data_IF_388357157519
#
_entry.id   IF_388357157519
#
_cell.length_a   1.000
_cell.length_b   1.000
_cell.length_c   1.000
_cell.angle_alpha   90.00
_cell.angle_beta   90.00
_cell.angle_gamma   90.00
#
_symmetry.space_group_name_H-M   'P 1'
#
loop_
_entity.id
_entity.type
_entity.pdbx_description
1 polymer ?
#
# COMPACT_ATOMS: atom_id res chain seq x y z
N UNK A 1 15.16 20.31 1.63
CA UNK A 1 15.80 19.05 1.65
C UNK A 1 14.57 17.94 0.99
N UNK A 2 13.91 17.38 2.31
CA UNK A 2 12.83 16.30 2.52
C UNK A 2 11.95 16.46 1.01
N UNK A 3 11.36 17.59 0.11
CA UNK A 3 10.68 17.43 -0.86
C UNK A 3 11.77 16.65 -1.66
N UNK A 4 12.65 16.95 -2.42
CA UNK A 4 13.49 16.30 -3.28
C UNK A 4 13.68 14.91 -2.97
N UNK A 5 13.98 14.88 -2.05
CA UNK A 5 13.77 13.18 -1.74
C UNK A 5 13.14 12.27 -1.70
N UNK A 6 11.44 12.92 -1.22
CA UNK A 6 10.43 11.95 -1.62
C UNK A 6 10.00 12.53 -3.35
N UNK A 7 10.54 13.56 -4.33
CA UNK A 7 10.49 13.21 -5.42
C UNK A 7 11.29 11.87 -6.05
N UNK A 8 12.75 11.79 -5.63
CA UNK A 8 13.48 10.50 -6.24
C UNK A 8 12.87 9.10 -5.71
N UNK A 9 12.22 9.33 -4.32
CA UNK A 9 11.45 7.99 -4.06
C UNK A 9 10.39 7.49 -5.04
N UNK A 10 9.15 8.52 -5.35
CA UNK A 10 8.44 8.29 -6.33
C UNK A 10 8.97 7.85 -7.51
N UNK A 11 9.86 8.76 -7.89
CA UNK A 11 10.56 8.21 -9.12
C UNK A 11 11.18 6.32 -9.48
N UNK A 12 11.82 6.20 -8.29
CA UNK A 12 12.22 5.04 -7.98
C UNK A 12 11.27 4.03 -8.05
N UNK A 13 9.97 4.21 -7.48
CA UNK A 13 8.86 3.46 -6.94
C UNK A 13 7.96 3.67 -8.68
N UNK A 14 7.93 4.23 -9.12
CA UNK A 14 7.49 4.39 -10.22
C UNK A 14 7.86 3.95 -11.21
N UNK A 15 8.91 3.80 -11.49
CA UNK A 15 10.05 3.03 -12.53
C UNK A 15 9.99 1.32 -12.03
N UNK A 16 10.44 0.70 -11.02
CA UNK A 16 10.23 -0.28 -10.48
C UNK A 16 8.73 -0.33 -10.47
N UNK A 17 7.80 -0.04 -10.08
CA UNK A 17 6.28 -0.72 -10.74
C UNK A 17 6.10 -0.65 -11.97
N UNK A 18 6.27 0.33 -13.03
CA UNK A 18 5.95 -0.13 -13.82
C UNK A 18 7.07 -0.99 -14.58
N UNK A 19 8.31 -1.54 -14.23
CA UNK A 19 9.22 -2.18 -15.36
C UNK A 19 8.20 -4.12 -14.26
N UNK A 20 8.25 -3.92 -13.30
CA UNK A 20 7.61 -5.34 -12.80
C UNK A 20 5.90 -5.09 -13.77
N UNK A 21 5.21 -4.28 -13.80
CA UNK A 21 4.00 -4.20 -14.60
C UNK A 21 4.21 -4.92 -15.97
N UNK A 22 5.60 -4.25 -16.87
CA UNK A 22 5.83 -4.47 -17.99
C UNK A 22 6.34 -6.09 -17.88
N UNK A 23 6.69 -6.67 -17.40
CA UNK A 23 7.41 -8.34 -17.02
C UNK A 23 6.11 -9.24 -16.94
N UNK A 24 5.05 -8.70 -16.15
CA UNK A 24 4.01 -9.50 -15.55
C UNK A 24 3.00 -9.49 -17.02
N UNK A 25 2.94 -8.60 -17.89
CA UNK A 25 2.25 -8.00 -19.29
C UNK A 25 1.35 -7.27 -18.69
N UNK A 26 0.91 -6.16 -17.66
CA UNK A 26 0.12 -5.80 -17.02
C UNK A 26 -0.23 -4.28 -17.48
N UNK A 27 -0.75 -3.76 -18.56
CA UNK A 27 -0.95 -2.23 -18.80
C UNK A 27 -1.64 -1.64 -18.15
N UNK A 28 -1.73 -0.90 -17.10
CA UNK A 28 -2.44 -0.01 -16.50
C UNK A 28 -1.42 1.20 -15.65
N UNK A 29 -1.26 2.33 -16.59
CA UNK A 29 -0.50 3.99 -16.29
C UNK A 29 -0.60 4.11 -15.13
N UNK A 30 -2.66 4.23 -15.31
CA UNK A 30 -2.85 5.46 -13.96
C UNK A 30 -2.56 4.83 -12.41
N UNK A 31 -2.99 3.15 -12.35
CA UNK A 31 -2.03 1.90 -11.49
C UNK A 31 -1.11 2.06 -10.65
N UNK A 32 -0.15 2.52 -11.69
CA UNK A 32 1.52 2.79 -11.63
C UNK A 32 1.76 3.74 -11.37
N UNK A 33 1.30 5.14 -11.40
CA UNK A 33 1.40 6.04 -10.95
C UNK A 33 0.57 6.24 -9.41
N UNK A 34 -0.37 5.59 -9.52
CA UNK A 34 -0.99 5.69 -8.09
C UNK A 34 -0.75 4.71 -6.91
N UNK A 35 -0.04 3.58 -7.43
CA UNK A 35 0.98 2.64 -6.64
C UNK A 35 2.20 3.29 -5.95
N UNK A 36 3.06 4.02 -7.13
CA UNK A 36 4.12 4.85 -6.59
C UNK A 36 3.62 5.82 -5.22
N UNK A 37 2.69 6.19 -5.42
CA UNK A 37 2.44 7.54 -4.47
C UNK A 37 2.33 6.68 -3.40
N UNK A 38 1.47 5.25 -3.39
CA UNK A 38 1.40 4.17 -2.40
C UNK A 38 2.78 4.24 -1.72
N UNK A 39 3.12 3.47 -2.49
CA UNK A 39 4.26 3.13 -1.96
C UNK A 39 5.49 4.51 -1.51
N UNK A 40 5.60 5.42 -1.37
CA UNK A 40 6.22 6.91 -1.57
C UNK A 40 5.67 7.45 -0.34
N UNK A 41 4.21 7.26 -0.19
CA UNK A 41 3.84 7.86 1.29
C UNK A 41 3.95 6.94 2.53
N UNK A 42 3.94 5.46 2.46
CA UNK A 42 4.23 4.46 3.33
C UNK A 42 5.99 4.07 3.80
N UNK A 43 6.57 4.64 2.92
CA UNK A 43 8.06 4.49 2.98
C UNK A 43 8.85 5.59 4.44
N UNK A 44 7.28 6.33 4.45
CA UNK A 44 7.65 7.32 5.84
C UNK A 44 6.72 6.33 7.14
N UNK A 45 7.33 5.29 8.22
CA UNK A 45 6.74 4.77 9.42
C UNK A 45 5.56 5.49 9.54
N UNK A 46 5.31 6.96 9.85
CA UNK A 46 4.72 7.81 10.52
C UNK A 46 3.27 7.56 9.94
N UNK A 47 3.50 7.22 8.58
CA UNK A 47 2.38 7.34 7.67
C UNK A 47 1.52 6.01 7.50
N UNK A 48 1.97 5.42 7.73
CA UNK A 48 1.24 3.88 8.60
C UNK A 48 0.25 4.22 9.01
N UNK A 49 0.72 4.93 10.73
CA UNK A 49 0.00 4.78 11.53
C UNK A 49 -1.08 6.54 11.48
N UNK A 50 -1.21 7.08 10.29
CA UNK A 50 -1.65 8.18 10.62
C UNK A 50 -3.49 8.21 10.69
N UNK A 51 -4.07 7.68 10.53
CA UNK A 51 -5.34 7.31 11.04
C UNK A 51 -5.75 7.49 12.60
N UNK A 52 -6.59 8.46 13.19
CA UNK A 52 -6.99 8.43 14.91
C UNK A 52 -7.87 8.46 14.88
N UNK A 53 -8.43 8.01 15.92
CA UNK A 53 -9.46 8.12 16.33
C UNK A 53 -10.34 9.39 17.22
N UNK A 54 -11.57 9.38 17.31
CA UNK A 54 -12.21 11.07 18.01
C UNK A 54 -11.02 11.26 18.99
N UNK A 55 -10.59 10.30 20.01
CA UNK A 55 -9.54 10.61 21.00
C UNK A 55 -8.04 11.11 20.81
N UNK A 56 -8.02 10.80 19.38
CA UNK A 56 -6.75 11.27 19.35
C UNK A 56 -5.59 9.87 19.25
N UNK A 57 -6.21 9.30 19.46
CA UNK A 57 -5.26 7.89 19.76
C UNK A 57 -5.28 7.05 18.40
N UNK A 58 -3.53 6.30 18.06
CA UNK A 58 -3.91 5.99 16.50
C UNK A 58 -4.05 4.36 16.49
N UNK A 59 -4.73 4.78 15.33
CA UNK A 59 -4.91 2.86 15.00
C UNK A 59 -4.24 1.94 13.93
N UNK A 60 -3.88 1.09 14.41
CA UNK A 60 -3.16 0.12 14.10
C UNK A 60 -3.61 -1.45 13.55
N UNK A 61 -4.89 -1.19 13.84
CA UNK A 61 -5.18 -2.66 13.45
C UNK A 61 -6.46 -2.06 12.20
N UNK A 62 -6.30 -3.10 11.11
CA UNK A 62 -7.36 -3.06 10.08
C UNK A 62 -8.88 -3.03 11.00
N UNK A 63 -9.20 -3.76 11.34
CA UNK A 63 -10.48 -3.58 13.02
C UNK A 63 -10.77 -2.49 13.13
N UNK A 64 -9.65 -1.27 14.17
CA UNK A 64 -10.12 -0.77 14.40
C UNK A 64 -9.77 0.87 13.18
N UNK A 65 -9.68 0.23 12.26
CA UNK A 65 -9.91 1.60 11.13
C UNK A 65 -11.58 1.39 10.48
N UNK A 66 -11.77 0.14 10.25
CA UNK A 66 -13.18 0.02 10.23
C UNK A 66 -14.01 0.59 10.90
N UNK A 67 -13.77 -0.01 12.31
CA UNK A 67 -14.71 0.47 13.12
C UNK A 67 -14.84 2.16 13.22
N UNK A 68 -13.95 2.61 12.87
CA UNK A 68 -13.92 4.17 12.82
C UNK A 68 -14.43 4.42 11.52
N UNK A 69 -14.03 3.73 10.57
CA UNK A 69 -14.88 4.20 9.46
C UNK A 69 -16.28 4.32 9.01
N UNK A 70 -16.96 3.56 10.21
CA UNK A 70 -18.56 3.03 10.38
C UNK A 70 -18.98 4.58 11.22
N UNK A 71 -18.32 5.01 11.88
CA UNK A 71 -19.05 6.28 12.35
C UNK A 71 -18.71 7.53 11.89
N UNK A 72 -17.53 7.83 11.37
CA UNK A 72 -16.77 9.39 11.32
C UNK A 72 -16.99 9.89 9.85
N UNK A 73 -17.18 11.19 9.74
CA UNK A 73 -17.50 11.61 8.44
C UNK A 73 -16.07 11.17 8.07
N UNK A 74 -15.26 10.78 8.35
CA UNK A 74 -13.96 10.61 7.40
C UNK A 74 -13.94 9.51 6.89
N UNK A 75 -15.08 8.42 6.51
CA UNK A 75 -15.34 7.31 6.05
C UNK A 75 -14.33 6.69 5.17
N UNK A 76 -14.58 7.74 4.20
CA UNK A 76 -14.19 7.67 2.38
C UNK A 76 -12.76 8.06 2.55
N UNK A 77 -11.95 8.84 3.46
CA UNK A 77 -10.41 8.59 3.49
C UNK A 77 -9.71 7.71 4.63
N UNK A 78 -10.51 7.22 5.38
CA UNK A 78 -10.31 5.87 6.15
C UNK A 78 -10.56 4.59 5.21
N UNK A 79 -11.12 4.54 4.50
CA UNK A 79 -11.60 3.67 3.70
C UNK A 79 -10.26 3.34 2.79
N UNK A 80 -9.76 4.60 2.09
CA UNK A 80 -8.88 4.68 1.10
C UNK A 80 -7.71 4.51 1.67
N UNK A 81 -7.31 4.87 3.13
CA UNK A 81 -6.27 4.35 3.81
C UNK A 81 -6.02 3.11 3.88
N UNK A 82 -7.40 2.21 4.40
CA UNK A 82 -7.41 0.64 4.69
C UNK A 82 -7.03 0.05 3.40
N UNK A 83 -7.57 0.41 2.02
CA UNK A 83 -7.00 0.20 0.45
C UNK A 83 -5.62 0.02 0.55
N UNK A 84 -5.30 1.09 0.86
CA UNK A 84 -3.64 1.36 1.23
C UNK A 84 -2.66 0.79 1.24
N UNK A 85 -3.17 0.65 2.85
CA UNK A 85 -2.70 -0.72 3.84
C UNK A 85 -2.36 -1.50 3.51
N UNK A 86 -3.42 -2.06 2.98
CA UNK A 86 -3.48 -3.86 2.94
C UNK A 86 -2.72 -3.91 1.49
N UNK A 87 -3.17 -2.98 0.64
CA UNK A 87 -2.36 -3.11 -0.82
C UNK A 87 -0.76 -3.21 -0.69
N UNK A 88 0.26 -2.20 0.16
CA UNK A 88 1.02 -2.13 0.75
C UNK A 88 1.33 -3.45 1.39
N UNK A 89 0.79 -3.78 2.38
CA UNK A 89 1.52 -4.89 3.36
C UNK A 89 1.15 -6.05 2.62
N UNK A 90 0.35 -6.90 2.00
CA UNK A 90 0.00 -7.93 1.08
C UNK A 90 0.91 -7.82 -0.07
N UNK A 91 1.64 -7.03 -0.41
CA UNK A 91 2.50 -6.64 -2.00
C UNK A 91 3.84 -7.14 -1.13
N UNK A 92 4.32 -5.49 -0.62
CA UNK A 92 5.55 -5.40 0.17
C UNK A 92 5.78 -6.59 1.14
N UNK A 93 4.82 -6.57 2.03
CA UNK A 93 5.49 -7.58 3.00
C UNK A 93 4.79 -8.55 3.31
N UNK A 94 4.30 -9.12 1.56
CA UNK A 94 3.71 -10.62 2.12
C UNK A 94 3.64 -11.75 2.56
N UNK A 95 4.72 -12.01 3.03
CA UNK A 95 5.58 -12.82 3.55
C UNK A 95 5.58 -12.94 5.09
N UNK A 96 5.64 -11.52 5.69
CA UNK A 96 5.19 -11.06 6.73
C UNK A 96 3.56 -11.43 7.31
N UNK A 97 2.64 -11.38 6.34
CA UNK A 97 1.07 -11.34 6.35
C UNK A 97 0.85 -12.77 6.35
N UNK A 98 1.61 -13.17 5.18
CA UNK A 98 1.17 -15.15 5.23
C UNK A 98 1.76 -15.77 6.59
N UNK A 99 2.79 -15.19 6.83
CA UNK A 99 3.13 -16.41 8.01
C UNK A 99 1.96 -15.98 9.49
N UNK A 100 1.17 -15.15 9.81
CA UNK A 100 0.37 -14.72 10.32
C UNK A 100 -0.98 -15.16 10.15
N UNK A 101 -0.95 -15.97 9.07
CA UNK A 101 -2.40 -16.55 7.95
C UNK A 101 -3.35 -15.27 8.20
N UNK A 102 -2.88 -14.08 7.92
CA UNK A 102 -3.69 -13.00 7.56
C UNK A 102 -3.83 -12.36 6.28
N UNK A 103 -3.07 -13.40 5.60
CA UNK A 103 -2.96 -12.58 4.03
C UNK A 103 -4.68 -12.44 3.02
N UNK A 104 -5.38 -13.61 3.30
CA UNK A 104 -6.55 -14.26 2.88
C UNK A 104 -7.43 -12.16 3.54
N UNK A 105 -7.62 -12.31 4.45
CA UNK A 105 -8.07 -10.89 5.27
C UNK A 105 -7.68 -9.58 4.68
N UNK A 106 -6.39 -9.51 4.53
CA UNK A 106 -5.94 -7.96 3.91
C UNK A 106 -6.58 -8.18 1.72
N UNK A 107 -6.20 -8.77 1.74
CA UNK A 107 -6.59 -9.23 0.23
C UNK A 107 -8.03 -8.68 0.07
N UNK A 108 -9.15 -9.44 0.83
CA UNK A 108 -10.69 -9.11 1.14
C UNK A 108 -11.06 -7.92 1.72
N UNK A 109 -10.53 -7.35 2.48
CA UNK A 109 -10.41 -6.25 3.24
C UNK A 109 -10.33 -5.13 1.78
N UNK A 110 -8.90 -5.10 1.84
CA UNK A 110 -8.62 -3.97 0.73
C UNK A 110 -9.53 -4.40 -0.57
N UNK A 111 -9.49 -5.27 -1.16
CA UNK A 111 -10.70 -5.05 -2.20
C UNK A 111 -11.94 -3.90 -1.57
N UNK A 112 -12.80 -4.51 -0.59
CA UNK A 112 -14.07 -3.88 -0.08
C UNK A 112 -13.66 -2.52 0.45
N UNK A 113 -12.47 -2.07 0.41
CA UNK A 113 -11.86 -1.04 0.68
C UNK A 113 -11.86 0.09 -0.35
N UNK A 114 -11.46 -0.59 -1.30
CA UNK A 114 -11.01 0.68 -2.51
C UNK A 114 -12.87 0.41 -3.23
N UNK A 115 -13.70 -0.59 -3.04
CA UNK A 115 -15.03 -0.50 -3.68
C UNK A 115 -15.89 0.51 -2.99
N UNK A 116 -15.74 0.86 -1.77
CA UNK A 116 -16.53 1.70 -1.22
C UNK A 116 -15.94 3.04 -1.29
N UNK A 117 -14.77 3.06 -1.70
CA UNK A 117 -13.79 4.37 -1.85
C UNK A 117 -14.24 4.51 -3.51
N UNK A 118 -14.59 3.93 -4.62
CA UNK A 118 -15.35 3.58 -5.58
C UNK A 118 -16.82 4.34 -5.37
N UNK A 119 -17.55 3.50 -4.55
CA UNK A 119 -18.78 4.25 -4.42
C UNK A 119 -19.41 5.57 -3.75
N UNK A 120 -18.48 6.08 -3.17
CA UNK A 120 -18.06 7.84 -3.07
C UNK A 120 -18.03 8.85 -3.87
N UNK A 121 -17.26 8.21 -5.19
CA UNK A 121 -17.18 9.17 -6.24
C UNK A 121 -17.23 8.89 -7.74
N UNK A 122 -17.41 7.66 -7.88
CA UNK A 122 -17.10 6.84 -9.01
C UNK A 122 -16.01 6.79 -9.74
N UNK A 123 -14.68 6.88 -9.45
CA UNK A 123 -13.67 6.49 -9.43
C UNK A 123 -13.69 5.41 -10.19
N UNK A 124 -12.87 5.33 -11.58
CA UNK A 124 -12.83 4.20 -12.24
C UNK A 124 -11.50 3.42 -11.80
N UNK A 125 -10.21 4.42 -11.68
CA UNK A 125 -8.94 3.99 -10.56
C UNK A 125 -9.42 3.69 -9.36
N UNK A 126 -10.15 3.17 -8.53
CA UNK A 126 -10.61 2.29 -7.35
C UNK A 126 -11.73 1.49 -7.70
N UNK A 127 -12.37 1.62 -8.88
CA UNK A 127 -12.86 0.31 -9.46
C UNK A 127 -11.82 -0.62 -10.07
N UNK A 128 -10.99 -0.43 -10.76
CA UNK A 128 -9.79 -1.12 -11.09
C UNK A 128 -9.55 -1.87 -10.16
N UNK A 129 -8.56 -0.80 -9.12
CA UNK A 129 -7.92 -1.65 -7.72
C UNK A 129 -8.67 -2.29 -7.33
N UNK A 130 -10.00 -2.24 -6.88
CA UNK A 130 -11.01 -3.36 -6.27
C UNK A 130 -10.97 -4.56 -6.80
N UNK A 131 -11.48 -4.29 -8.14
CA UNK A 131 -11.80 -5.55 -8.80
C UNK A 131 -10.37 -6.72 -8.92
N UNK A 132 -9.38 -5.76 -9.09
CA UNK A 132 -8.07 -6.21 -9.58
C UNK A 132 -7.18 -6.39 -8.43
N UNK A 133 -7.82 -6.41 -7.14
CA UNK A 133 -7.02 -6.21 -6.33
C UNK A 133 -5.93 -7.21 -5.90
N UNK A 134 -6.33 -8.66 -6.18
CA UNK A 134 -5.09 -9.85 -5.70
C UNK A 134 -4.06 -9.52 -6.68
N UNK A 135 -4.19 -9.03 -8.61
CA UNK A 135 -3.44 -9.14 -9.10
C UNK A 135 -2.42 -8.18 -8.82
N UNK A 136 -2.88 -6.48 -8.40
CA UNK A 136 -1.66 -5.83 -8.06
C UNK A 136 -0.53 -6.34 -7.14
N UNK A 137 -1.31 -6.65 -5.55
CA UNK A 137 -1.16 -7.13 -4.72
C UNK A 137 0.26 -8.16 -5.08
N UNK A 138 -0.10 -9.15 -5.93
CA UNK A 138 1.07 -9.81 -6.60
C UNK A 138 1.86 -9.21 -7.65
N UNK A 139 1.90 -8.66 -7.87
CA UNK A 139 2.22 -7.61 -8.70
C UNK A 139 3.45 -7.09 -8.18
N UNK A 140 3.21 -6.46 -6.98
CA UNK A 140 4.21 -5.85 -6.01
C UNK A 140 4.79 -6.43 -4.98
N UNK A 141 4.45 -7.94 -4.71
CA UNK A 141 4.98 -8.67 -4.20
C UNK A 141 6.53 -9.11 -5.23
N UNK A 142 6.55 -9.52 -6.61
CA UNK A 142 6.98 -9.70 -7.62
C UNK A 142 7.96 -9.01 -7.46
N UNK A 143 7.61 -7.39 -7.70
CA UNK A 143 8.37 -6.15 -8.02
C UNK A 143 9.61 -6.08 -6.34
N UNK A 144 9.00 -6.44 -5.31
CA UNK A 144 9.59 -6.69 -3.91
C UNK A 144 10.91 -7.77 -4.19
N UNK A 145 10.45 -8.73 -4.82
CA UNK A 145 11.59 -9.49 -5.08
C UNK A 145 12.42 -9.47 -5.79
N UNK A 146 12.07 -8.76 -6.82
CA UNK A 146 12.92 -8.34 -7.63
C UNK A 146 13.97 -7.24 -7.99
N UNK A 147 13.35 -6.30 -6.69
CA UNK A 147 14.13 -4.81 -5.88
C UNK A 147 14.62 -4.68 -4.99
N UNK A 148 13.86 -5.43 -4.28
CA UNK A 148 13.96 -5.38 -2.65
C UNK A 148 15.03 -7.09 -2.47
N UNK A 149 16.35 -7.15 -2.05
CA UNK A 149 16.83 -8.80 -1.96
C UNK A 149 16.98 -8.17 -0.43
N UNK A 150 16.15 -9.54 0.39
CA UNK A 150 16.75 -9.53 1.60
C UNK A 150 15.36 -9.04 2.53
N UNK A 151 14.24 -8.87 2.19
CA UNK A 151 13.05 -8.87 3.15
C UNK A 151 12.88 -9.75 3.61
N UNK A 152 13.61 -10.81 3.97
CA UNK A 152 13.11 -11.96 4.71
C UNK A 152 13.61 -12.10 6.47
N UNK A 153 14.16 -10.62 6.93
CA UNK A 153 14.75 -11.25 8.08
C UNK A 153 13.56 -10.94 9.56
N UNK A 154 14.25 -10.92 10.46
CA UNK A 154 13.40 -11.13 11.84
C UNK A 154 12.11 -9.63 11.31
N UNK A 155 12.78 -8.24 11.55
CA UNK A 155 11.95 -7.28 11.21
C UNK A 155 12.00 -6.78 9.61
N UNK A 156 11.32 -7.35 9.16
CA UNK A 156 11.68 -6.72 7.37
C UNK A 156 11.24 -5.38 7.25
N UNK A 157 10.11 -4.79 8.08
CA UNK A 157 10.36 -3.02 7.48
C UNK A 157 11.33 -2.10 8.04
N UNK A 158 12.20 -2.52 9.23
CA UNK A 158 13.85 -2.04 8.97
C UNK A 158 14.45 -2.03 8.31
N UNK A 159 14.64 -3.59 7.27
CA UNK A 159 14.93 -4.08 6.01
C UNK A 159 14.54 -2.90 4.68
N UNK A 160 13.25 -2.74 5.09
CA UNK A 160 12.52 -2.27 3.75
C UNK A 160 13.44 -0.76 3.85
N UNK A 161 13.28 0.23 5.07
CA UNK A 161 13.38 1.52 5.31
C UNK A 161 15.00 1.69 5.02
N UNK A 162 15.89 0.82 5.34
CA UNK A 162 17.50 0.29 4.82
C UNK A 162 17.64 0.48 3.65
N UNK A 163 16.81 -0.53 2.56
CA UNK A 163 16.95 -0.59 1.33
C UNK A 163 16.23 0.75 0.77
N UNK A 164 15.53 1.42 1.10
CA UNK A 164 14.74 2.30 0.73
C UNK A 164 16.15 4.14 0.78
N UNK A 165 17.08 3.72 1.86
CA UNK A 165 17.63 5.17 1.80
C UNK A 165 19.09 4.89 1.20
N UNK A 166 18.68 4.12 0.66
CA UNK A 166 19.85 3.66 -0.74
C UNK A 166 19.67 4.50 -2.18
N UNK A 167 18.27 4.74 -2.04
CA UNK A 167 17.44 5.52 -2.91
C UNK A 167 17.46 7.13 -2.61
N UNK A 168 17.60 7.63 -1.72
CA UNK A 168 17.06 8.87 -1.16
C UNK A 168 18.70 9.82 -0.97
N UNK A 169 19.77 9.44 -0.58
CA UNK A 169 21.04 9.83 -0.56
C UNK A 169 21.60 9.78 -2.06
#
# INVERSE_FOLDING_TARGET
>A
MAVKELKKLYRFFQQAVRSSFYDLGITAPEITYYIAEVLTEFARTDSLYKIRDAQGEKLTTIVDMLLEASISYREREIKKHIGDYTLFMSGIFREYVERRGFLGFYLEEGRKAYFSVFDFNKSFLFWELAKDFELYSGALDYMRKTFFKGLKGKDPFSDFAYQISKYIH
#
